data_IF_825646588889
#
_entry.id   IF_825646588889
#
_cell.length_a   1.000
_cell.length_b   1.000
_cell.length_c   1.000
_cell.angle_alpha   90.00
_cell.angle_beta   90.00
_cell.angle_gamma   90.00
#
_symmetry.space_group_name_H-M   'P 1'
#
loop_
_entity.id
_entity.type
_entity.pdbx_description
1 polymer ?
#
# COMPACT_ATOMS: atom_id res chain seq x y z
N UNK A 1 19.47 -9.77 -19.21
CA UNK A 1 18.55 -10.99 -17.90
C UNK A 1 18.27 -10.45 -16.62
N UNK A 2 18.39 -9.99 -15.86
CA UNK A 2 17.87 -9.50 -14.74
C UNK A 2 16.38 -8.82 -14.79
N UNK A 3 16.16 -7.84 -15.89
CA UNK A 3 15.03 -7.67 -16.04
C UNK A 3 13.92 -8.33 -16.39
N UNK A 4 14.28 -9.90 -16.73
CA UNK A 4 13.39 -10.82 -16.80
C UNK A 4 12.74 -11.80 -15.42
N UNK A 5 13.89 -11.75 -14.43
CA UNK A 5 13.69 -12.04 -13.27
C UNK A 5 12.49 -11.18 -12.39
N UNK A 6 12.85 -9.71 -12.75
CA UNK A 6 11.76 -8.95 -12.21
C UNK A 6 10.24 -8.46 -12.47
N UNK A 7 10.27 -9.32 -13.90
CA UNK A 7 8.75 -9.12 -14.28
C UNK A 7 8.00 -10.22 -13.34
N UNK A 8 8.33 -11.08 -12.74
CA UNK A 8 8.03 -12.13 -11.78
C UNK A 8 7.08 -11.98 -10.09
N UNK A 9 8.12 -10.77 -10.29
CA UNK A 9 8.14 -10.67 -8.37
C UNK A 9 7.67 -9.37 -8.53
N UNK A 10 6.10 -9.54 -7.54
CA UNK A 10 5.79 -8.45 -7.01
C UNK A 10 6.13 -7.93 -5.41
N UNK A 11 6.58 -6.48 -5.11
CA UNK A 11 6.72 -6.27 -4.27
C UNK A 11 6.01 -6.30 -3.37
N UNK A 12 4.68 -6.46 -3.74
CA UNK A 12 3.66 -6.91 -2.74
C UNK A 12 3.94 -8.69 -2.63
N UNK A 13 3.87 -8.80 -1.24
CA UNK A 13 3.76 -10.59 -0.72
C UNK A 13 2.33 -10.48 -0.63
N UNK A 14 2.10 -9.62 0.60
CA UNK A 14 0.30 -10.30 0.90
C UNK A 14 -0.45 -8.95 1.32
N UNK A 15 -1.51 -8.40 1.66
CA UNK A 15 -2.18 -7.89 2.39
C UNK A 15 -3.31 -8.77 3.12
N UNK A 16 -2.80 -8.34 4.53
CA UNK A 16 -3.59 -9.26 5.28
C UNK A 16 -4.71 -8.25 6.39
N UNK A 17 -6.02 -8.39 6.17
CA UNK A 17 -7.15 -7.74 6.29
C UNK A 17 -7.92 -8.18 7.85
N UNK A 18 -7.68 -7.58 8.77
CA UNK A 18 -7.85 -8.33 9.87
C UNK A 18 -8.99 -6.98 10.62
N UNK A 19 -10.73 -7.54 10.33
CA UNK A 19 -11.34 -6.38 10.80
C UNK A 19 -10.84 -5.11 9.96
N UNK A 20 -10.89 -4.27 11.51
CA UNK A 20 -10.52 -2.67 10.64
C UNK A 20 -9.14 -2.51 10.61
N UNK A 21 -8.59 -3.90 10.96
CA UNK A 21 -6.71 -3.12 10.61
C UNK A 21 -6.05 -3.90 9.15
N UNK A 22 -5.40 -3.00 8.63
CA UNK A 22 -4.61 -3.52 7.34
C UNK A 22 -3.70 -3.42 7.01
N UNK A 23 -2.86 -4.78 6.94
CA UNK A 23 -1.11 -4.96 7.11
C UNK A 23 -0.63 -4.85 5.63
N UNK A 24 0.13 -4.31 5.59
CA UNK A 24 0.56 -4.76 3.84
C UNK A 24 1.90 -5.55 4.08
N UNK A 25 2.31 -6.39 3.80
CA UNK A 25 3.45 -7.11 3.49
C UNK A 25 3.71 -7.08 2.35
N UNK A 26 5.29 -6.23 2.12
CA UNK A 26 6.43 -6.30 1.14
C UNK A 26 7.62 -6.85 1.87
N UNK A 27 8.33 -7.47 0.47
CA UNK A 27 10.04 -7.54 0.71
C UNK A 27 10.45 -6.97 1.01
N UNK A 28 11.38 -7.51 2.10
CA UNK A 28 12.16 -6.10 2.57
C UNK A 28 13.49 -5.70 2.45
N UNK A 29 12.95 -4.28 1.04
CA UNK A 29 13.84 -3.69 0.80
C UNK A 29 13.59 -1.88 1.00
N UNK A 30 14.73 -1.17 0.53
CA UNK A 30 14.54 0.18 0.85
C UNK A 30 14.68 0.43 1.84
N UNK A 31 13.93 1.40 2.74
CA UNK A 31 14.02 1.18 4.81
C UNK A 31 13.60 0.43 5.26
N UNK A 32 13.32 -0.57 4.69
CA UNK A 32 12.48 -2.13 5.29
C UNK A 32 13.65 -3.15 5.53
N UNK A 33 15.34 -2.88 4.40
CA UNK A 33 16.46 -3.78 5.02
C UNK A 33 16.89 -3.30 6.52
N UNK A 34 17.52 -5.15 6.85
CA UNK A 34 18.17 -4.82 7.91
C UNK A 34 19.69 -3.64 8.08
N UNK A 35 19.90 -3.49 6.78
CA UNK A 35 20.74 -2.36 6.73
C UNK A 35 20.60 -2.08 5.00
N UNK A 36 20.02 -0.77 5.79
CA UNK A 36 19.59 0.18 4.51
C UNK A 36 20.48 0.72 3.58
N UNK A 37 20.42 0.84 2.50
CA UNK A 37 20.79 1.41 1.30
C UNK A 37 20.37 3.14 1.02
N UNK A 38 21.28 3.49 1.28
CA UNK A 38 20.85 5.43 0.62
C UNK A 38 20.35 5.27 -0.62
N UNK A 39 19.36 6.33 -0.15
CA UNK A 39 18.32 6.49 -1.69
C UNK A 39 17.45 4.84 -2.17
N UNK A 40 17.41 4.13 -1.14
CA UNK A 40 16.49 3.37 -1.89
C UNK A 40 15.03 3.30 -1.21
N UNK A 41 14.02 3.60 -1.35
CA UNK A 41 12.56 3.68 -0.69
C UNK A 41 11.68 3.46 -1.55
N UNK A 42 10.41 2.61 -0.67
CA UNK A 42 9.31 2.36 -0.79
C UNK A 42 8.24 3.82 -0.74
N UNK A 43 7.62 4.16 -1.67
CA UNK A 43 6.46 4.57 -1.24
C UNK A 43 5.12 4.08 -1.38
N UNK A 44 4.77 4.40 -0.40
CA UNK A 44 3.15 3.72 -0.47
C UNK A 44 1.57 4.09 -0.35
N UNK A 45 0.76 4.05 -1.61
CA UNK A 45 -0.27 5.02 -1.50
C UNK A 45 -1.16 3.95 -1.05
N UNK A 46 -2.68 4.36 -0.62
CA UNK A 46 -3.79 3.35 -0.09
C UNK A 46 -5.16 4.56 -1.04
N UNK A 47 -5.88 3.65 -1.62
CA UNK A 47 -6.59 3.99 -2.27
C UNK A 47 -8.02 3.41 -1.61
N UNK A 48 -9.31 4.06 -1.82
CA UNK A 48 -10.62 3.86 -1.47
C UNK A 48 -11.54 4.51 -2.31
N UNK A 49 -11.83 3.24 -3.07
CA UNK A 49 -12.90 2.96 -4.32
C UNK A 49 -12.60 4.52 -5.61
N UNK A 50 -11.12 4.14 -5.62
CA UNK A 50 -10.27 5.13 -6.56
C UNK A 50 -9.65 6.65 -5.87
N UNK A 51 -10.19 6.83 -5.08
CA UNK A 51 -9.68 8.24 -4.42
C UNK A 51 -8.65 7.76 -3.24
N UNK A 52 -7.10 8.60 -3.56
CA UNK A 52 -5.99 8.48 -2.49
C UNK A 52 -6.39 8.95 -1.41
N UNK A 53 -6.49 7.91 -0.33
CA UNK A 53 -6.62 8.43 1.12
C UNK A 53 -4.89 8.87 1.51
N UNK A 54 -4.59 10.22 1.03
CA UNK A 54 -3.27 10.61 1.77
C UNK A 54 -2.84 10.69 2.97
N UNK A 55 -4.18 10.26 4.61
CA UNK A 55 -3.71 10.29 5.57
C UNK A 55 -2.79 8.85 5.90
N UNK A 56 -2.89 8.22 4.87
CA UNK A 56 -2.39 6.63 5.21
C UNK A 56 -0.76 6.28 4.06
N UNK A 57 -0.49 7.38 3.30
CA UNK A 57 0.71 7.43 2.45
C UNK A 57 1.97 7.24 3.53
N UNK A 58 2.44 5.99 2.49
CA UNK A 58 4.00 5.46 3.17
C UNK A 58 3.74 4.77 4.26
N UNK A 59 2.53 4.38 4.63
CA UNK A 59 2.33 3.70 6.05
C UNK A 59 2.24 1.83 5.61
N UNK A 60 2.42 1.21 6.26
CA UNK A 60 2.61 -0.30 5.65
C UNK A 60 1.08 -0.80 6.83
N UNK A 61 1.05 -0.26 7.95
CA UNK A 61 -0.65 -0.44 8.60
C UNK A 61 -0.86 0.22 9.04
N UNK A 62 -2.63 0.64 8.10
CA UNK A 62 -3.64 1.02 8.32
C UNK A 62 -4.56 0.75 9.04
N UNK A 63 -5.48 1.42 9.61
CA UNK A 63 -6.67 1.60 10.86
C UNK A 63 -8.08 2.33 9.99
N UNK A 64 -9.02 1.04 9.06
CA UNK A 64 -9.92 2.09 8.35
C UNK A 64 -10.97 2.38 9.21
N UNK A 65 -11.29 1.81 10.52
CA UNK A 65 -11.89 2.75 11.44
C UNK A 65 -12.04 4.46 11.72
N UNK A 66 -10.67 5.24 11.28
CA UNK A 66 -10.61 6.33 11.77
C UNK A 66 -11.11 7.32 10.38
N UNK A 67 -11.69 6.95 9.53
CA UNK A 67 -12.22 7.25 8.26
C UNK A 67 -13.67 6.76 8.75
N UNK A 68 -14.65 7.98 7.92
CA UNK A 68 -16.37 7.79 7.95
C UNK A 68 -16.48 7.45 6.32
N UNK A 69 -17.73 6.52 6.00
CA UNK A 69 -18.08 6.56 4.36
C UNK A 69 -16.70 5.51 3.74
N UNK A 70 -16.57 4.68 4.04
CA UNK A 70 -14.82 3.79 3.38
C UNK A 70 -16.28 2.77 2.65
N UNK A 71 -15.67 2.75 1.38
CA UNK A 71 -16.33 1.45 0.93
C UNK A 71 -15.36 0.30 1.01
N UNK A 72 -15.82 -0.98 0.62
CA UNK A 72 -15.46 -2.03 0.36
C UNK A 72 -14.48 -1.99 -0.07
N UNK A 73 -13.94 -1.93 -1.35
CA UNK A 73 -12.90 -1.90 -2.30
C UNK A 73 -11.69 -0.79 -1.95
N UNK A 74 -11.18 -1.97 -1.97
CA UNK A 74 -9.46 -0.99 -1.91
C UNK A 74 -8.48 -1.19 -2.55
N UNK A 75 -7.41 -0.50 -3.10
CA UNK A 75 -6.67 -0.41 -3.75
C UNK A 75 -5.24 -0.37 -3.26
N UNK A 76 -4.11 -0.65 -2.76
CA UNK A 76 -2.66 -0.43 -2.32
C UNK A 76 -1.57 -0.36 -3.37
N UNK A 77 -1.12 1.11 -3.94
CA UNK A 77 0.06 1.20 -4.37
C UNK A 77 1.74 1.42 -3.63
N UNK A 78 2.79 0.11 -4.39
CA UNK A 78 3.80 0.12 -3.79
C UNK A 78 4.62 0.99 -5.13
N UNK A 79 5.81 2.08 -4.77
CA UNK A 79 6.65 1.88 -5.73
C UNK A 79 7.62 2.00 -4.90
N UNK A 80 8.93 1.26 -5.44
CA UNK A 80 10.37 1.17 -5.40
C UNK A 80 11.23 1.95 -5.79
N UNK A 81 11.96 2.87 -5.10
CA UNK A 81 13.09 3.55 -5.51
C UNK A 81 14.32 3.15 -5.38
N UNK A 82 15.44 3.27 -6.75
CA UNK A 82 16.43 2.72 -6.04
C UNK A 82 17.27 4.03 -7.02
N UNK A 83 18.29 4.26 -6.55
CA UNK A 83 19.76 4.89 -7.49
C UNK A 83 19.38 3.87 -8.89
N UNK A 84 20.10 2.43 -9.16
CA UNK A 84 20.30 1.84 -9.91
C UNK A 84 19.34 1.81 -10.94
N UNK A 85 18.19 1.75 -10.63
CA UNK A 85 17.39 2.27 -11.61
C UNK A 85 17.05 3.57 -11.99
N UNK A 86 17.67 4.42 -13.27
CA UNK A 86 16.98 5.72 -12.96
C UNK A 86 15.90 6.05 -13.98
N UNK A 87 16.03 4.96 -15.19
CA UNK A 87 14.13 4.98 -15.85
C UNK A 87 13.36 3.65 -15.80
N UNK A 88 12.12 3.48 -15.20
CA UNK A 88 11.16 2.64 -14.86
C UNK A 88 10.39 3.11 -16.01
N UNK A 89 10.82 2.26 -17.60
CA UNK A 89 9.83 2.49 -18.70
C UNK A 89 9.19 1.47 -18.69
N UNK A 90 9.12 -0.10 -18.19
CA UNK A 90 7.96 -0.94 -17.45
C UNK A 90 7.52 -0.81 -16.50
N UNK A 91 7.97 -0.10 -15.38
CA UNK A 91 6.84 -0.07 -14.59
C UNK A 91 6.84 -1.64 -13.21
N UNK A 92 8.42 -1.94 -13.61
CA UNK A 92 8.60 -3.07 -12.88
C UNK A 92 9.88 -2.67 -11.48
N UNK A 93 9.32 -1.36 -10.60
CA UNK A 93 9.83 -0.83 -9.68
C UNK A 93 8.09 -0.63 -9.00
N UNK A 94 6.95 -1.46 -9.63
CA UNK A 94 5.84 -0.82 -9.30
C UNK A 94 5.02 -2.06 -8.95
N UNK A 95 3.57 -1.80 -7.79
CA UNK A 95 3.09 -3.12 -7.62
C UNK A 95 1.50 -2.64 -6.92
N UNK A 96 0.51 -2.91 -8.02
CA UNK A 96 -0.63 -2.94 -7.09
C UNK A 96 -1.32 -4.45 -6.61
N UNK A 97 -2.34 -3.50 -5.59
CA UNK A 97 -2.79 -5.00 -5.50
C UNK A 97 -4.48 -4.72 -5.30
N UNK A 98 -5.63 -4.62 -5.57
CA UNK A 98 -6.98 -4.82 -5.06
C UNK A 98 -7.77 -5.68 -4.06
N UNK A 99 -7.92 -5.45 -3.38
CA UNK A 99 -8.79 -6.30 -1.90
C UNK A 99 -10.01 -5.69 -1.73
N UNK A 100 -10.59 -6.44 -0.69
CA UNK A 100 -11.73 -6.00 -0.35
C UNK A 100 -11.41 -5.93 1.27
N UNK A 101 -12.51 -4.92 1.91
CA UNK A 101 -12.14 -5.04 3.45
C UNK A 101 -13.76 -5.22 4.10
N UNK A 102 -14.15 -5.57 4.55
CA UNK A 102 -15.21 -6.43 5.12
C UNK A 102 -15.85 -5.70 6.65
N UNK A 103 -15.24 -3.99 6.47
CA UNK A 103 -15.89 -3.44 7.39
C UNK A 103 -16.66 -2.07 7.43
N UNK A 104 -17.58 -2.23 8.52
CA UNK A 104 -18.54 -1.25 8.71
C UNK A 104 -18.59 -0.12 9.49
N UNK A 105 -17.76 0.70 9.89
CA UNK A 105 -17.76 1.96 10.53
C UNK A 105 -19.12 2.16 11.58
N UNK A 106 -18.52 2.32 12.92
CA UNK A 106 -20.26 2.61 13.44
C UNK A 106 -20.91 3.84 12.80
N UNK A 107 -21.78 4.03 12.48
CA UNK A 107 -23.13 5.49 12.37
C UNK A 107 -22.59 6.35 13.21
N UNK A 108 -22.22 7.34 12.89
CA UNK A 108 -21.95 8.40 13.94
C UNK A 108 -22.89 8.90 14.29
N UNK A 109 -23.78 8.55 15.38
CA UNK A 109 -25.37 9.01 15.83
C UNK A 109 -25.12 10.85 15.93
N UNK A 110 -25.64 11.49 15.15
CA UNK A 110 -25.94 13.15 15.47
C UNK A 110 -27.02 13.07 16.50
N UNK A 111 -26.38 13.94 17.88
CA UNK A 111 -28.14 14.23 18.30
C UNK A 111 -29.05 15.18 17.17
N UNK A 112 -30.16 15.23 17.61
CA UNK A 112 -31.49 15.35 16.96
C UNK A 112 -31.35 16.69 17.68
N UNK A 113 -31.35 18.39 17.28
CA UNK A 113 -31.67 18.88 17.92
C UNK A 113 -33.15 19.05 17.89
#
# INVERSE_FOLDING_TARGET
MWLQFLTRISFIEDVVVTGKDIALKVIPLGQLRPNPIPNERYSVQWFNNGNEVTKFRDQFNIDVSTMSGVAKQWTVKVNFTTPTIRIDSKGVTRAERTFNVDYTPPLQNFPKV
#
